data_IF_042474484417
#
_entry.id   IF_042474484417
#
_cell.length_a   1.000
_cell.length_b   1.000
_cell.length_c   1.000
_cell.angle_alpha   90.00
_cell.angle_beta   90.00
_cell.angle_gamma   90.00
#
_symmetry.space_group_name_H-M   'P 1'
#
loop_
_entity.id
_entity.type
_entity.pdbx_description
1 polymer ?
#
# COMPACT_ATOMS: atom_id res chain seq x y z
N UNK A 1 -17.65 12.62 17.92
CA UNK A 1 -18.21 10.48 17.88
C UNK A 1 -17.47 11.01 19.26
N UNK A 2 -18.10 10.61 20.76
CA UNK A 2 -17.02 10.99 21.75
C UNK A 2 -16.81 9.09 22.33
N UNK A 3 -15.30 8.86 22.33
CA UNK A 3 -15.48 7.27 22.40
C UNK A 3 -15.56 7.37 24.11
N UNK A 4 -16.56 6.77 24.70
CA UNK A 4 -16.51 6.59 26.25
C UNK A 4 -15.47 5.26 26.37
N UNK A 5 -14.12 5.65 26.91
CA UNK A 5 -12.97 4.30 27.62
C UNK A 5 -13.93 3.52 28.62
N UNK A 6 -15.21 3.04 28.64
CA UNK A 6 -15.58 2.50 29.86
C UNK A 6 -14.98 0.94 30.49
N UNK A 7 -13.73 0.51 29.99
CA UNK A 7 -13.40 -1.12 30.11
C UNK A 7 -11.67 -0.96 30.65
N UNK A 8 -10.84 0.73 30.79
CA UNK A 8 -9.77 0.59 31.50
C UNK A 8 -9.71 0.55 32.95
N UNK A 9 -8.53 -0.35 33.13
CA UNK A 9 -8.14 -0.60 34.93
C UNK A 9 -7.31 1.19 35.18
N UNK A 10 -7.22 1.11 36.09
CA UNK A 10 -6.86 2.05 36.93
C UNK A 10 -5.38 2.73 36.13
N UNK A 11 -4.81 1.49 36.65
CA UNK A 11 -3.06 1.69 36.10
C UNK A 11 -3.58 2.29 34.29
N UNK A 12 -3.52 1.56 32.92
CA UNK A 12 -3.92 1.66 32.09
C UNK A 12 -4.72 3.08 31.99
N UNK A 13 -5.46 3.51 32.63
CA UNK A 13 -6.16 4.94 32.31
C UNK A 13 -4.70 5.80 33.17
N UNK A 14 -4.28 5.52 34.38
CA UNK A 14 -2.91 6.42 34.35
C UNK A 14 -1.91 6.49 33.21
N UNK A 15 -1.83 5.52 32.51
CA UNK A 15 -0.49 5.29 31.99
C UNK A 15 -0.90 6.02 30.50
N UNK A 16 -2.34 5.79 30.34
CA UNK A 16 -3.14 6.90 29.21
C UNK A 16 -2.71 8.57 29.26
N UNK A 17 -3.29 9.07 30.50
CA UNK A 17 -3.32 10.71 30.64
C UNK A 17 -1.84 10.95 30.38
N UNK A 18 -1.07 10.34 31.07
CA UNK A 18 0.82 9.96 31.02
C UNK A 18 0.89 10.66 29.93
N UNK A 19 0.16 9.43 28.80
CA UNK A 19 1.04 9.32 27.47
C UNK A 19 0.20 10.91 26.27
N UNK A 20 -0.97 10.94 27.22
CA UNK A 20 -1.74 11.82 26.51
C UNK A 20 -1.37 13.59 27.25
N UNK A 21 -0.54 13.73 27.96
CA UNK A 21 -0.50 14.63 28.63
C UNK A 21 1.58 15.26 27.98
N UNK A 22 2.18 13.76 27.86
CA UNK A 22 3.31 13.92 26.92
C UNK A 22 3.09 14.84 25.69
N UNK A 23 2.02 14.81 25.00
CA UNK A 23 1.57 15.24 23.58
C UNK A 23 1.13 16.67 23.92
N UNK A 24 0.44 17.04 25.11
CA UNK A 24 0.04 18.51 24.83
C UNK A 24 -1.63 18.28 24.72
N UNK A 25 -1.70 17.32 24.59
CA UNK A 25 -3.37 16.27 24.59
C UNK A 25 -4.56 15.63 25.86
N UNK A 26 -5.61 15.69 25.53
CA UNK A 26 -6.27 15.70 26.62
C UNK A 26 -6.46 13.57 26.17
N UNK A 27 -6.82 12.83 26.95
CA UNK A 27 -7.28 11.44 26.92
C UNK A 27 -8.10 10.72 25.51
N UNK A 28 -9.49 11.83 25.52
CA UNK A 28 -9.72 11.33 24.16
C UNK A 28 -9.32 12.06 23.25
N UNK A 29 -8.56 13.27 23.06
CA UNK A 29 -8.09 13.62 21.98
C UNK A 29 -7.14 12.62 21.41
N UNK A 30 -6.24 12.56 22.28
CA UNK A 30 -5.29 11.17 22.06
C UNK A 30 -5.42 10.03 21.24
N UNK A 31 -6.27 9.40 22.00
CA UNK A 31 -6.96 7.84 21.29
C UNK A 31 -7.58 8.28 19.70
N UNK A 32 -8.09 9.61 19.94
CA UNK A 32 -8.62 9.69 18.25
C UNK A 32 -7.74 9.93 17.43
N UNK A 33 -6.97 10.62 18.09
CA UNK A 33 -5.21 10.56 17.08
C UNK A 33 -4.70 9.56 16.66
N UNK A 34 -4.21 9.06 17.86
CA UNK A 34 -3.88 7.21 17.59
C UNK A 34 -4.50 6.34 16.44
N UNK A 35 -5.99 6.59 16.54
CA UNK A 35 -6.97 5.73 16.16
C UNK A 35 -7.09 6.29 14.44
N UNK A 36 -6.65 7.78 14.75
CA UNK A 36 -6.67 8.12 13.58
C UNK A 36 -5.81 7.55 12.35
N UNK A 37 -4.53 8.06 13.42
CA UNK A 37 -3.42 7.43 12.50
C UNK A 37 -2.77 6.25 12.16
N UNK A 38 -3.64 5.24 12.73
CA UNK A 38 -3.56 3.75 12.74
C UNK A 38 -4.31 3.18 11.10
N UNK A 39 -5.39 4.18 11.23
CA UNK A 39 -6.70 3.60 10.11
C UNK A 39 -5.98 4.70 9.11
N UNK A 40 -5.10 5.77 9.30
CA UNK A 40 -4.45 6.40 7.88
C UNK A 40 -3.43 5.69 7.74
N UNK A 41 -2.55 4.56 8.24
CA UNK A 41 -1.37 3.99 8.06
C UNK A 41 -2.03 2.72 7.36
N UNK A 42 -3.35 2.07 7.92
CA UNK A 42 -3.56 1.06 7.04
C UNK A 42 -3.94 1.54 5.60
N UNK A 43 -4.82 2.66 5.58
CA UNK A 43 -5.28 2.96 4.11
C UNK A 43 -4.31 3.60 3.41
N UNK A 44 -2.64 3.98 3.66
CA UNK A 44 -1.56 4.29 3.15
C UNK A 44 -0.97 2.90 2.52
N UNK A 45 -1.20 1.93 3.21
CA UNK A 45 -0.71 0.70 3.38
C UNK A 45 -1.41 -0.14 2.00
N UNK A 46 -2.65 -0.07 2.20
CA UNK A 46 -3.39 -0.60 1.02
C UNK A 46 -3.39 0.60 -0.32
N UNK A 47 -3.29 1.48 -0.55
CA UNK A 47 -3.37 2.65 -1.62
C UNK A 47 -1.84 2.33 -1.55
N UNK A 48 -1.01 1.72 -1.63
CA UNK A 48 0.72 1.38 -1.81
C UNK A 48 0.33 0.37 -2.44
N UNK A 49 -0.01 -0.54 -1.49
CA UNK A 49 -0.59 -1.97 -2.32
C UNK A 49 -1.23 -1.75 -3.53
N UNK A 50 -1.96 -1.48 -3.87
CA UNK A 50 -2.98 -1.51 -5.20
C UNK A 50 -2.21 -0.61 -6.09
N UNK A 51 -1.44 0.78 -5.85
CA UNK A 51 -0.38 1.52 -6.77
C UNK A 51 0.60 0.32 -7.66
N UNK A 52 1.01 -0.60 -6.50
CA UNK A 52 2.12 -1.32 -6.99
C UNK A 52 2.15 -2.19 -8.10
N UNK A 53 0.91 -3.10 -7.43
CA UNK A 53 0.08 -4.50 -8.16
C UNK A 53 -0.48 -3.45 -9.50
N UNK A 54 -0.68 -3.00 -9.65
CA UNK A 54 -1.52 -1.82 -10.94
C UNK A 54 0.25 -1.52 -12.02
N UNK A 55 0.59 -0.78 -11.09
CA UNK A 55 2.13 -0.30 -11.96
C UNK A 55 2.92 -1.66 -12.40
N UNK A 56 2.69 -2.51 -11.31
CA UNK A 56 3.57 -4.11 -11.98
C UNK A 56 2.64 -4.32 -13.11
N UNK A 57 1.74 -4.35 -12.55
CA UNK A 57 0.49 -5.00 -14.14
C UNK A 57 1.14 -4.62 -15.02
N UNK A 58 0.97 -3.07 -15.22
CA UNK A 58 1.53 -2.40 -16.75
C UNK A 58 2.63 -2.82 -17.01
N UNK A 59 4.00 -2.81 -16.15
CA UNK A 59 4.94 -3.53 -17.05
C UNK A 59 5.24 -4.65 -17.48
N UNK A 60 4.47 -5.37 -16.89
CA UNK A 60 4.37 -7.16 -16.99
C UNK A 60 3.87 -6.91 -18.76
N UNK A 61 2.47 -6.32 -18.77
CA UNK A 61 1.88 -6.38 -20.10
C UNK A 61 3.30 -5.69 -20.95
N UNK A 62 3.50 -4.54 -21.02
CA UNK A 62 4.82 -3.89 -21.77
C UNK A 62 6.05 -4.92 -22.57
N UNK A 63 6.13 -5.75 -21.00
CA UNK A 63 6.96 -6.70 -21.26
C UNK A 63 6.84 -8.08 -22.79
N UNK A 64 5.74 -8.14 -21.85
CA UNK A 64 4.96 -9.46 -22.72
C UNK A 64 4.40 -9.19 -24.44
N UNK A 65 4.54 -7.80 -24.72
CA UNK A 65 4.07 -7.05 -25.92
C UNK A 65 5.42 -7.12 -26.64
N UNK A 66 6.63 -6.17 -25.96
CA UNK A 66 7.37 -6.41 -26.33
C UNK A 66 7.95 -7.68 -26.87
N UNK A 67 8.14 -9.05 -26.14
CA UNK A 67 8.74 -10.25 -26.24
C UNK A 67 7.26 -10.55 -27.68
N UNK A 68 6.45 -10.63 -27.65
CA UNK A 68 5.77 -10.73 -29.04
C UNK A 68 6.24 -9.69 -30.09
N UNK A 69 6.31 -9.05 -29.96
CA UNK A 69 6.94 -8.06 -31.49
C UNK A 69 8.54 -8.87 -31.80
N UNK A 70 9.87 -8.90 -30.38
CA UNK A 70 10.64 -9.73 -30.67
C UNK A 70 10.54 -11.00 -31.27
N UNK A 71 9.56 -12.18 -30.82
CA UNK A 71 9.24 -12.95 -31.38
C UNK A 71 8.80 -12.97 -33.60
N UNK A 72 7.80 -12.45 -33.71
CA UNK A 72 7.54 -11.86 -34.86
C UNK A 72 8.44 -11.34 -35.63
N UNK A 73 9.44 -10.37 -35.31
CA UNK A 73 10.90 -9.99 -35.45
C UNK A 73 11.28 -11.39 -35.87
N UNK A 74 11.80 -12.51 -35.12
CA UNK A 74 12.76 -13.60 -35.55
C UNK A 74 12.09 -14.28 -36.72
N UNK A 75 10.35 -14.80 -36.23
CA UNK A 75 9.87 -15.83 -37.59
C UNK A 75 9.96 -14.72 -38.53
N UNK A 76 9.91 -13.33 -39.14
CA UNK A 76 9.84 -12.54 -40.31
C UNK A 76 11.60 -13.26 -40.99
N UNK A 77 12.32 -12.79 -39.99
CA UNK A 77 13.73 -12.89 -40.66
C UNK A 77 14.20 -14.66 -40.81
N UNK A 78 13.66 -15.83 -40.08
CA UNK A 78 13.71 -16.77 -40.31
C UNK A 78 12.94 -17.35 -41.59
N UNK A 79 11.70 -16.41 -42.37
CA UNK A 79 11.20 -17.18 -43.22
C UNK A 79 12.08 -16.69 -44.80
N UNK A 80 12.58 -15.71 -44.71
CA UNK A 80 13.94 -14.54 -45.23
C UNK A 80 14.89 -15.43 -45.33
N UNK A 81 15.22 -15.84 -44.60
CA UNK A 81 16.65 -16.46 -44.53
C UNK A 81 16.34 -18.18 -45.19
N UNK A 82 14.91 -18.54 -45.42
CA UNK A 82 14.65 -20.28 -46.00
C UNK A 82 13.98 -19.58 -47.94
N UNK A 83 13.30 -18.49 -47.84
CA UNK A 83 12.96 -18.15 -49.28
C UNK A 83 14.04 -17.47 -50.22
N UNK A 84 15.59 -17.88 -49.84
CA UNK A 84 16.57 -17.14 -50.32
C UNK A 84 17.29 -18.93 -50.98
N UNK A 85 16.71 -19.59 -51.02
CA UNK A 85 17.80 -21.02 -51.69
C UNK A 85 16.93 -21.64 -52.77
#
# INVERSE_FOLDING_TARGET
MELKIRNLTEVESQKLDELAKKEGLSKDKYITEVLRNHLKGDDLLKANHDFFENEVAKVIEVIKDNNKVINRAYDYMERKDNDGN
#
